data_IF_374443647999
#
_entry.id   IF_374443647999
#
_cell.length_a   1.000
_cell.length_b   1.000
_cell.length_c   1.000
_cell.angle_alpha   90.00
_cell.angle_beta   90.00
_cell.angle_gamma   90.00
#
_symmetry.space_group_name_H-M   'P 1'
#
loop_
_entity.id
_entity.type
_entity.pdbx_description
1 polymer ?
#
# COMPACT_ATOMS: atom_id res chain seq x y z
N UNK A 1 22.22 -64.19 -16.11
CA UNK A 1 23.35 -62.79 -15.95
C UNK A 1 22.44 -62.12 -15.44
N UNK A 2 22.29 -60.89 -14.23
CA UNK A 2 22.04 -59.72 -14.25
C UNK A 2 23.21 -59.40 -13.79
N UNK A 3 23.49 -57.85 -13.41
CA UNK A 3 23.68 -57.00 -12.34
C UNK A 3 22.72 -55.55 -12.45
N UNK A 4 22.85 -54.83 -10.80
CA UNK A 4 23.07 -54.83 -9.70
C UNK A 4 22.64 -53.84 -9.04
N UNK A 5 22.03 -54.00 -8.21
CA UNK A 5 21.20 -53.10 -6.96
C UNK A 5 22.47 -52.05 -6.62
N UNK A 6 21.79 -50.65 -6.44
CA UNK A 6 22.97 -49.87 -5.52
C UNK A 6 21.61 -49.22 -4.51
N UNK A 7 21.04 -49.67 -4.03
CA UNK A 7 20.90 -49.20 -3.00
C UNK A 7 21.74 -49.05 -2.10
N UNK A 8 22.15 -47.33 -1.95
CA UNK A 8 23.13 -46.82 -0.54
C UNK A 8 22.04 -45.65 -0.27
N UNK A 9 21.71 -46.03 1.26
CA UNK A 9 21.35 -45.46 2.67
C UNK A 9 21.92 -44.05 2.75
N UNK A 10 21.08 -43.18 2.62
CA UNK A 10 20.97 -41.76 3.39
C UNK A 10 19.70 -41.87 3.92
N UNK A 11 20.43 -41.85 5.84
CA UNK A 11 19.85 -41.86 6.44
C UNK A 11 19.79 -40.22 6.93
N UNK A 12 19.05 -39.58 7.40
CA UNK A 12 18.46 -38.49 7.94
C UNK A 12 20.19 -38.35 8.92
N UNK A 13 20.46 -36.58 8.49
CA UNK A 13 21.47 -36.03 8.94
C UNK A 13 21.82 -34.70 8.82
N UNK A 14 20.82 -33.76 8.93
CA UNK A 14 21.64 -32.25 9.11
C UNK A 14 21.46 -31.24 8.11
N UNK A 15 20.37 -31.13 7.55
CA UNK A 15 19.54 -29.89 7.04
C UNK A 15 20.78 -28.44 7.94
N UNK A 16 21.69 -28.08 7.58
CA UNK A 16 22.39 -27.46 7.58
C UNK A 16 23.02 -26.70 6.42
N UNK A 17 21.88 -25.57 6.36
CA UNK A 17 22.00 -24.36 4.80
C UNK A 17 22.47 -23.66 5.81
N UNK A 18 24.16 -23.36 5.04
CA UNK A 18 25.37 -22.44 5.31
C UNK A 18 24.59 -21.19 5.22
N UNK A 19 24.57 -20.15 5.84
CA UNK A 19 24.45 -18.73 6.31
C UNK A 19 26.11 -18.01 5.46
N UNK A 20 26.30 -18.51 4.45
CA UNK A 20 27.68 -17.73 3.50
C UNK A 20 27.07 -16.40 3.98
N UNK A 21 27.69 -15.16 4.47
CA UNK A 21 28.09 -13.84 4.69
C UNK A 21 29.08 -13.33 2.93
N UNK A 22 28.58 -12.67 2.12
CA UNK A 22 28.94 -12.18 1.42
C UNK A 22 29.79 -10.50 2.25
N UNK A 23 31.24 -10.53 2.29
CA UNK A 23 31.76 -9.53 2.58
C UNK A 23 32.43 -8.52 1.82
N UNK A 24 32.14 -7.72 1.48
CA UNK A 24 32.84 -6.59 0.80
C UNK A 24 33.12 -6.12 1.50
N UNK A 25 34.55 -6.03 1.47
CA UNK A 25 35.78 -4.98 2.09
C UNK A 25 36.13 -4.22 1.20
N UNK A 26 36.02 -2.98 1.13
CA UNK A 26 36.84 -1.52 0.82
C UNK A 26 37.72 -1.44 1.63
N UNK A 27 39.36 -1.51 0.91
CA UNK A 27 40.15 -1.22 1.81
C UNK A 27 40.41 0.45 1.72
N UNK A 28 40.37 0.71 3.30
CA UNK A 28 41.07 2.58 3.05
C UNK A 28 41.15 3.01 4.90
N UNK A 29 42.35 2.97 5.04
CA UNK A 29 42.91 3.82 6.09
C UNK A 29 42.24 3.68 7.82
N UNK A 30 43.27 3.98 8.61
CA UNK A 30 42.66 3.69 10.13
C UNK A 30 41.62 5.04 11.18
N UNK A 31 40.74 4.41 11.07
CA UNK A 31 39.81 4.62 12.53
C UNK A 31 38.46 4.42 12.81
N UNK A 32 38.41 3.25 13.28
CA UNK A 32 36.56 2.55 13.97
C UNK A 32 36.31 1.88 12.58
N UNK A 33 36.42 0.91 12.51
CA UNK A 33 35.69 -0.16 11.33
C UNK A 33 34.15 -0.58 12.49
N UNK A 34 33.08 -0.53 12.40
CA UNK A 34 31.66 -1.30 12.83
C UNK A 34 30.82 -2.04 11.64
N UNK A 35 31.05 -3.29 11.28
CA UNK A 35 30.28 -3.45 10.40
C UNK A 35 28.90 -3.30 10.90
N UNK A 36 27.68 -3.11 9.90
CA UNK A 36 26.42 -3.27 10.41
C UNK A 36 25.65 -3.75 8.71
N UNK A 37 25.11 -5.07 9.14
CA UNK A 37 24.29 -5.29 8.14
C UNK A 37 22.82 -4.85 8.29
N UNK A 38 22.16 -4.78 7.02
CA UNK A 38 21.06 -3.87 7.07
C UNK A 38 20.02 -4.16 5.78
N UNK A 39 18.91 -4.17 5.90
CA UNK A 39 18.20 -4.34 5.17
C UNK A 39 17.19 -3.64 4.37
N UNK A 40 16.39 -4.06 3.30
CA UNK A 40 16.29 -3.17 2.31
C UNK A 40 15.10 -1.69 3.25
N UNK A 41 14.45 -2.11 4.23
CA UNK A 41 13.81 -1.26 5.03
C UNK A 41 14.49 0.22 5.31
N UNK A 42 15.97 -0.19 5.78
CA UNK A 42 17.13 0.87 5.86
C UNK A 42 16.97 2.04 5.13
N UNK A 43 17.22 1.70 4.12
CA UNK A 43 17.44 2.43 2.80
C UNK A 43 16.39 4.12 2.66
N UNK A 44 15.11 3.45 3.19
CA UNK A 44 14.47 4.93 3.24
C UNK A 44 14.53 5.65 4.63
N UNK A 45 15.02 4.61 6.05
CA UNK A 45 14.78 5.81 7.24
C UNK A 45 16.49 6.93 7.64
N UNK A 46 16.87 7.00 6.43
CA UNK A 46 18.56 7.50 6.74
C UNK A 46 18.20 9.07 6.32
N UNK A 47 17.44 9.96 5.79
CA UNK A 47 17.27 11.34 5.24
C UNK A 47 16.28 11.35 6.79
N UNK A 48 15.66 10.94 7.51
CA UNK A 48 15.11 11.45 8.54
C UNK A 48 15.60 11.67 10.18
N UNK A 49 17.09 10.93 10.21
CA UNK A 49 17.45 11.16 11.75
C UNK A 49 18.36 12.51 11.90
N UNK A 50 18.31 14.00 11.76
CA UNK A 50 18.84 14.76 12.08
C UNK A 50 17.98 15.76 12.44
N UNK A 51 16.83 15.58 13.63
CA UNK A 51 16.40 16.91 14.85
C UNK A 51 15.39 16.07 15.87
N UNK A 52 16.42 15.94 16.83
CA UNK A 52 15.68 15.99 18.16
C UNK A 52 14.49 15.56 18.81
N UNK A 53 14.25 14.74 19.49
CA UNK A 53 14.44 15.20 20.82
C UNK A 53 13.39 15.07 21.86
N UNK A 54 13.10 14.43 22.78
CA UNK A 54 12.11 14.86 24.09
C UNK A 54 10.66 14.14 24.02
N UNK A 55 10.27 13.10 24.81
CA UNK A 55 10.40 12.59 25.87
C UNK A 55 9.14 12.57 27.08
N UNK A 56 8.63 11.93 27.55
CA UNK A 56 7.16 11.30 28.22
C UNK A 56 6.55 10.14 27.97
N UNK A 57 6.54 9.58 29.10
CA UNK A 57 6.14 8.00 29.91
C UNK A 57 4.30 8.21 30.20
N UNK A 58 3.22 7.65 29.78
CA UNK A 58 2.24 7.61 30.25
C UNK A 58 2.11 6.49 30.69
N UNK A 59 1.50 5.54 31.88
CA UNK A 59 0.69 4.61 32.47
C UNK A 59 -0.72 5.08 32.70
N UNK A 60 -1.38 3.88 32.40
CA UNK A 60 -2.50 3.79 32.67
C UNK A 60 -3.62 2.20 32.21
N UNK A 61 -3.65 0.98 32.85
CA UNK A 61 -4.55 1.23 33.70
C UNK A 61 -5.04 -0.36 33.37
N UNK A 62 -5.57 -1.43 33.52
CA UNK A 62 -6.40 -2.13 32.78
C UNK A 62 -7.95 -1.86 33.86
N UNK A 63 -9.46 -2.07 32.98
CA UNK A 63 -10.26 -2.07 33.79
C UNK A 63 -11.15 -3.67 32.91
N UNK A 64 -11.55 -4.08 33.23
CA UNK A 64 -12.57 -5.70 32.74
C UNK A 64 -13.76 -5.18 31.83
N UNK A 65 -14.59 -5.95 31.16
CA UNK A 65 -16.20 -6.26 30.75
C UNK A 65 -15.97 -7.42 31.46
N UNK A 66 -17.79 -6.87 32.10
CA UNK A 66 -18.27 -8.32 31.32
C UNK A 66 -20.35 -7.30 30.47
N UNK A 67 -20.18 -7.90 29.50
CA UNK A 67 -21.85 -8.17 29.24
C UNK A 67 -22.90 -7.23 28.85
N UNK A 68 -23.28 -8.27 27.86
CA UNK A 68 -24.76 -7.92 27.11
C UNK A 68 -25.77 -7.47 26.86
N UNK A 69 -25.79 -7.07 25.37
CA UNK A 69 -27.05 -7.30 25.07
C UNK A 69 -27.03 -8.00 23.72
N UNK A 70 -27.62 -8.91 23.10
CA UNK A 70 -28.09 -10.07 22.36
C UNK A 70 -28.82 -9.13 21.06
N UNK A 71 -28.97 -10.03 20.29
CA UNK A 71 -28.60 -11.28 19.52
C UNK A 71 -29.29 -10.98 17.70
N UNK A 72 -28.58 -11.36 16.72
CA UNK A 72 -28.94 -12.30 15.62
C UNK A 72 -27.98 -13.27 14.81
N UNK A 73 -28.87 -14.29 14.93
CA UNK A 73 -28.78 -15.73 14.70
C UNK A 73 -27.57 -15.32 13.39
N UNK A 74 -26.60 -16.06 12.82
CA UNK A 74 -25.79 -16.11 11.93
C UNK A 74 -25.23 -17.75 12.47
N UNK A 75 -25.64 -18.88 11.72
CA UNK A 75 -25.49 -19.88 12.09
C UNK A 75 -24.53 -21.05 10.49
N UNK A 76 -23.84 -20.64 10.37
CA UNK A 76 -23.03 -21.92 9.26
C UNK A 76 -21.84 -20.48 8.71
N UNK A 77 -21.06 -20.03 9.55
CA UNK A 77 -19.47 -19.64 8.89
C UNK A 77 -18.74 -20.94 9.51
N UNK A 78 -18.02 -21.81 8.93
CA UNK A 78 -16.76 -22.85 9.00
C UNK A 78 -15.83 -22.07 9.70
N UNK A 79 -15.41 -22.36 10.76
CA UNK A 79 -14.47 -21.86 11.82
C UNK A 79 -12.80 -21.67 10.55
N UNK A 80 -12.61 -20.43 10.41
CA UNK A 80 -11.63 -19.86 9.60
C UNK A 80 -9.97 -20.16 10.01
N UNK A 81 -9.18 -20.98 8.93
CA UNK A 81 -8.12 -21.23 9.55
C UNK A 81 -7.26 -20.57 10.62
N UNK A 82 -6.88 -21.12 11.50
CA UNK A 82 -6.05 -20.22 12.19
C UNK A 82 -5.24 -18.78 12.01
N UNK A 83 -5.58 -17.77 12.15
CA UNK A 83 -5.14 -16.19 11.57
C UNK A 83 -4.19 -15.99 12.11
N UNK A 84 -3.60 -16.48 13.37
CA UNK A 84 -2.64 -15.98 14.66
C UNK A 84 -1.43 -15.78 14.75
N UNK A 85 -0.73 -16.07 13.23
CA UNK A 85 0.82 -15.95 12.93
C UNK A 85 0.48 -14.84 11.94
N UNK A 86 0.23 -15.02 10.87
CA UNK A 86 -0.09 -13.92 9.50
C UNK A 86 -0.10 -12.52 10.12
N UNK A 87 -1.53 -12.77 10.93
CA UNK A 87 -1.94 -11.10 11.58
C UNK A 87 -1.45 -10.72 12.31
N UNK A 88 -0.43 -11.33 13.27
CA UNK A 88 0.24 -10.72 14.49
C UNK A 88 1.57 -10.16 13.69
N UNK A 89 2.13 -11.04 12.99
CA UNK A 89 2.96 -10.43 12.01
C UNK A 89 3.14 -9.05 11.07
N UNK A 90 1.62 -9.08 10.95
CA UNK A 90 1.33 -7.28 10.34
C UNK A 90 0.71 -6.07 11.16
N UNK A 91 0.48 -6.76 12.28
CA UNK A 91 0.12 -6.17 13.76
C UNK A 91 1.82 -5.48 14.22
N UNK A 92 2.32 -6.18 13.98
CA UNK A 92 3.71 -5.78 14.52
C UNK A 92 4.33 -4.80 13.08
N UNK A 93 4.16 -5.57 11.90
CA UNK A 93 4.88 -4.75 10.94
C UNK A 93 4.44 -3.32 10.10
N UNK A 94 2.69 -2.94 10.40
CA UNK A 94 2.50 -2.08 10.05
C UNK A 94 2.95 -0.99 10.98
N UNK A 95 2.70 -0.88 12.14
CA UNK A 95 3.76 0.33 12.90
C UNK A 95 4.79 0.81 12.54
N UNK A 96 5.91 -0.20 12.48
CA UNK A 96 6.94 -0.03 12.05
C UNK A 96 7.11 0.72 10.96
N UNK A 97 6.85 -0.26 9.40
CA UNK A 97 6.86 0.49 8.59
C UNK A 97 6.36 1.61 8.11
N UNK A 98 5.33 2.02 8.98
CA UNK A 98 4.03 3.43 8.58
C UNK A 98 4.13 3.99 9.89
N UNK A 99 4.82 4.26 11.08
CA UNK A 99 4.40 4.59 12.13
C UNK A 99 2.83 6.04 12.35
N UNK A 100 3.64 6.82 11.50
CA UNK A 100 2.79 8.21 11.25
C UNK A 100 0.97 7.90 11.04
N UNK A 101 1.08 7.31 9.33
CA UNK A 101 -0.08 6.43 9.47
C UNK A 101 -1.06 5.88 10.00
N UNK A 102 -0.01 4.67 10.56
CA UNK A 102 -0.40 3.97 11.71
C UNK A 102 -1.29 4.66 12.83
N UNK A 103 -0.36 5.34 13.09
CA UNK A 103 -0.87 5.78 14.88
C UNK A 103 -2.02 7.01 14.56
N UNK A 104 -2.57 7.07 13.24
CA UNK A 104 -3.58 8.42 12.61
C UNK A 104 -4.81 7.09 12.40
N UNK A 105 -4.64 5.74 12.39
CA UNK A 105 -6.07 5.44 11.91
C UNK A 105 -6.40 4.74 13.17
N UNK A 106 -5.23 4.17 14.31
CA UNK A 106 -5.92 3.75 15.34
C UNK A 106 -5.81 2.40 15.20
N UNK A 107 -5.73 1.30 16.34
CA UNK A 107 -5.38 0.07 16.20
C UNK A 107 -6.46 -0.79 15.47
N UNK A 108 -8.01 -0.52 15.63
CA UNK A 108 -8.90 -0.87 14.77
C UNK A 108 -8.21 -0.86 13.30
N UNK A 109 -8.26 -0.01 13.10
CA UNK A 109 -8.31 0.13 11.32
C UNK A 109 -7.19 -0.37 10.97
N UNK A 110 -6.34 -0.37 11.80
CA UNK A 110 -4.76 -1.66 11.53
C UNK A 110 -4.86 -3.00 11.39
N UNK A 111 -6.06 -3.35 12.60
CA UNK A 111 -6.06 -4.35 12.23
C UNK A 111 -7.27 -4.55 10.83
N UNK A 112 -8.38 -3.62 10.69
CA UNK A 112 -8.81 -4.09 9.69
C UNK A 112 -8.23 -4.19 8.22
N UNK A 113 -6.84 -3.56 7.93
CA UNK A 113 -6.05 -3.33 7.19
C UNK A 113 -5.74 -4.38 6.97
N UNK A 114 -4.60 -5.15 8.03
CA UNK A 114 -3.98 -6.46 7.99
C UNK A 114 -5.15 -7.69 7.50
N UNK A 115 -6.30 -7.90 7.70
CA UNK A 115 -7.51 -8.65 7.82
C UNK A 115 -7.52 -8.68 6.05
N UNK A 116 -7.53 -7.55 5.44
CA UNK A 116 -8.10 -6.94 4.25
C UNK A 116 -6.68 -7.68 3.43
N UNK A 117 -5.46 -6.89 4.02
CA UNK A 117 -4.36 -7.57 2.96
C UNK A 117 -3.95 -8.85 3.26
N UNK A 118 -4.18 -9.41 4.38
CA UNK A 118 -4.29 -10.88 4.50
C UNK A 118 -5.06 -11.63 2.98
N UNK A 119 -6.78 -11.03 3.22
CA UNK A 119 -7.87 -11.93 2.51
C UNK A 119 -7.69 -11.76 0.86
N UNK A 120 -6.87 -10.67 0.52
CA UNK A 120 -6.33 -10.09 -0.63
C UNK A 120 -5.33 -10.52 -1.37
N UNK A 121 -4.25 -10.47 -0.57
CA UNK A 121 -2.70 -11.65 -0.77
C UNK A 121 -2.91 -13.13 -0.98
N UNK A 122 -3.79 -13.62 -0.31
CA UNK A 122 -3.75 -15.20 -0.25
C UNK A 122 -4.55 -15.29 -1.69
N UNK A 123 -5.49 -14.25 -2.33
CA UNK A 123 -6.33 -14.40 -3.74
C UNK A 123 -5.54 -14.70 -4.71
N UNK A 124 -4.01 -14.27 -5.01
CA UNK A 124 -3.03 -14.34 -5.19
C UNK A 124 -1.89 -15.68 -4.96
N UNK A 125 -2.07 -16.24 -3.86
CA UNK A 125 -1.41 -17.16 -3.95
C UNK A 125 -0.02 -16.65 -3.15
N UNK A 126 -0.34 -15.99 -2.40
CA UNK A 126 0.68 -15.29 -1.14
C UNK A 126 0.06 -15.45 0.37
N UNK A 127 0.85 -16.48 0.82
CA UNK A 127 0.49 -16.71 1.90
C UNK A 127 1.50 -16.83 2.95
N UNK A 128 2.72 -16.44 2.94
CA UNK A 128 3.88 -16.58 3.37
C UNK A 128 4.09 -15.13 4.30
N UNK A 129 4.71 -14.73 6.19
CA UNK A 129 4.85 -13.67 6.21
C UNK A 129 4.96 -12.45 5.46
N UNK A 130 6.71 -12.87 4.50
CA UNK A 130 7.10 -11.94 3.72
C UNK A 130 6.89 -11.46 2.30
N UNK A 131 5.61 -12.54 1.84
CA UNK A 131 4.37 -11.76 0.60
C UNK A 131 3.50 -10.98 1.42
N UNK A 132 2.95 -11.57 2.30
CA UNK A 132 1.54 -10.68 3.38
C UNK A 132 2.55 -9.09 3.60
N UNK A 133 3.42 -9.00 4.32
CA UNK A 133 3.87 -7.88 4.71
C UNK A 133 4.45 -7.10 3.67
N UNK A 134 4.70 -7.42 2.17
CA UNK A 134 4.99 -6.52 1.22
C UNK A 134 3.47 -5.95 0.79
N UNK A 135 2.46 -6.96 0.22
CA UNK A 135 1.29 -6.82 -0.27
C UNK A 135 1.09 -5.67 0.62
N UNK A 136 0.80 -5.75 1.51
CA UNK A 136 0.29 -5.00 2.75
C UNK A 136 0.35 -3.54 3.20
N UNK A 137 1.94 -3.48 3.31
CA UNK A 137 3.05 -2.73 2.96
C UNK A 137 2.67 -1.78 0.99
N UNK A 138 2.25 -2.53 0.78
CA UNK A 138 1.99 -1.66 -0.60
C UNK A 138 -0.03 -0.86 -0.60
N UNK A 139 -0.45 -1.83 -0.13
CA UNK A 139 -1.93 -1.33 -0.01
C UNK A 139 -1.80 0.01 1.12
N UNK A 140 -0.31 -0.02 1.98
CA UNK A 140 -0.97 1.32 2.95
C UNK A 140 -0.31 2.31 1.81
N UNK A 141 0.83 1.88 1.03
CA UNK A 141 1.26 3.16 0.20
C UNK A 141 0.79 3.58 -1.10
N UNK A 142 0.21 2.26 -1.83
CA UNK A 142 -0.65 2.92 -3.05
C UNK A 142 -2.23 3.24 -3.01
N UNK A 143 -2.91 2.24 -1.65
CA UNK A 143 -4.36 1.89 -1.90
C UNK A 143 -4.63 0.76 -1.60
N UNK A 144 -6.03 0.41 -0.87
CA UNK A 144 -6.33 -1.16 -0.59
C UNK A 144 -6.71 -1.77 -1.54
N UNK A 145 -6.76 -1.48 -2.89
CA UNK A 145 -7.52 -1.84 -4.09
C UNK A 145 -6.11 -1.16 -5.01
N UNK A 146 -4.92 -1.71 -5.01
CA UNK A 146 -3.40 -1.19 -5.59
C UNK A 146 -3.72 -2.07 -6.78
N UNK A 147 -3.68 -3.24 -6.50
CA UNK A 147 -3.61 -4.41 -7.30
C UNK A 147 -4.42 -4.48 -8.21
N UNK A 148 -5.98 -3.52 -8.29
CA UNK A 148 -6.88 -3.57 -9.90
C UNK A 148 -7.00 -1.72 -9.93
N UNK A 149 -6.14 -1.55 -9.31
CA UNK A 149 -6.03 0.65 -9.78
C UNK A 149 -5.88 0.78 -11.12
N UNK A 150 -6.01 1.14 -11.93
CA UNK A 150 -5.88 1.25 -13.16
C UNK A 150 -4.66 2.03 -13.53
N UNK A 151 -4.36 3.46 -12.19
CA UNK A 151 -3.36 3.75 -12.15
C UNK A 151 -1.72 3.16 -11.57
N UNK A 152 -2.03 1.90 -11.42
CA UNK A 152 -0.78 1.11 -11.48
C UNK A 152 -1.50 -0.14 -11.51
N UNK A 153 -1.33 -0.30 -12.99
CA UNK A 153 -1.35 -1.36 -13.70
C UNK A 153 -0.40 -2.50 -14.00
N UNK A 154 0.85 -2.22 -13.82
CA UNK A 154 2.28 -3.07 -13.32
C UNK A 154 1.94 -4.05 -11.99
N UNK A 155 0.89 -3.20 -11.29
CA UNK A 155 0.76 -4.43 -9.65
C UNK A 155 -0.31 -5.73 -10.26
N UNK A 156 -1.23 -5.62 -10.91
CA UNK A 156 -1.72 -6.60 -11.51
C UNK A 156 -0.99 -7.57 -12.20
N UNK A 157 -0.27 -6.98 -13.43
CA UNK A 157 1.48 -7.50 -14.27
C UNK A 157 1.66 -8.46 -13.30
N UNK A 158 2.20 -8.30 -12.36
CA UNK A 158 3.21 -8.13 -11.12
C UNK A 158 2.53 -9.48 -10.67
N UNK A 159 1.60 -9.25 -10.33
CA UNK A 159 0.83 -10.37 -9.29
C UNK A 159 0.38 -11.69 -9.97
N UNK A 160 -0.06 -11.65 -11.26
CA UNK A 160 -0.66 -12.76 -11.70
C UNK A 160 0.58 -13.09 -12.51
N UNK A 161 1.43 -12.46 -13.17
CA UNK A 161 2.50 -12.97 -14.11
C UNK A 161 1.71 -13.24 -15.24
N UNK A 162 2.08 -13.90 -16.22
CA UNK A 162 2.19 -14.26 -17.42
C UNK A 162 1.96 -16.25 -17.14
N UNK A 163 0.81 -16.44 -16.75
CA UNK A 163 0.55 -18.02 -16.76
C UNK A 163 1.03 -18.57 -17.97
N UNK A 164 2.20 -19.81 -17.92
CA UNK A 164 1.91 -21.10 -19.05
C UNK A 164 1.06 -21.85 -18.14
N UNK A 165 0.76 -22.56 -18.46
CA UNK A 165 -0.11 -23.94 -18.36
C UNK A 165 0.80 -24.68 -18.30
N UNK A 166 1.57 -24.97 -18.27
CA UNK A 166 2.72 -25.90 -17.83
C UNK A 166 3.51 -25.60 -16.17
N UNK A 167 3.50 -24.49 -16.36
CA UNK A 167 4.46 -24.28 -14.73
C UNK A 167 3.57 -22.96 -14.03
N UNK A 168 2.94 -23.13 -12.89
CA UNK A 168 2.72 -22.02 -11.98
C UNK A 168 3.44 -21.07 -11.15
N UNK A 169 3.58 -20.22 -11.46
CA UNK A 169 4.16 -19.17 -10.86
C UNK A 169 4.67 -19.62 -9.67
N UNK A 170 5.41 -19.99 -8.41
CA UNK A 170 5.87 -19.94 -7.48
C UNK A 170 5.70 -18.54 -6.43
N UNK A 171 5.18 -18.62 -5.41
CA UNK A 171 5.40 -17.26 -4.47
C UNK A 171 6.13 -16.80 -4.21
N UNK A 172 7.67 -17.44 -4.44
CA UNK A 172 8.77 -15.87 -4.02
C UNK A 172 8.57 -15.36 -5.50
N UNK A 173 8.05 -16.15 -6.51
CA UNK A 173 8.27 -15.26 -8.13
C UNK A 173 7.58 -14.04 -8.33
N UNK A 174 6.65 -14.23 -7.74
CA UNK A 174 5.23 -13.05 -7.52
C UNK A 174 5.86 -11.91 -6.67
N UNK A 175 6.76 -12.53 -5.26
CA UNK A 175 6.77 -11.28 -5.09
C UNK A 175 8.23 -10.97 -4.94
N UNK A 176 8.75 -11.62 -5.75
CA UNK A 176 9.91 -10.35 -6.39
C UNK A 176 9.60 -9.65 -7.53
N UNK A 177 8.46 -9.83 -8.35
CA UNK A 177 8.22 -9.84 -9.70
C UNK A 177 7.95 -7.98 -8.99
N UNK A 178 6.51 -8.31 -7.62
CA UNK A 178 5.79 -7.37 -6.90
C UNK A 178 6.63 -6.15 -6.36
N UNK A 179 8.15 -6.76 -6.04
CA UNK A 179 9.11 -6.04 -5.59
C UNK A 179 9.57 -4.99 -6.50
N UNK A 180 10.01 -5.45 -7.46
CA UNK A 180 10.72 -4.94 -8.53
C UNK A 180 10.09 -4.00 -8.92
N UNK A 181 8.81 -4.62 -9.45
CA UNK A 181 7.57 -3.47 -10.26
C UNK A 181 7.19 -2.17 -9.55
N UNK A 182 7.23 -2.80 -8.22
CA UNK A 182 7.03 -1.16 -6.95
C UNK A 182 8.27 -0.58 -6.84
N UNK A 183 9.28 -1.46 -6.45
CA UNK A 183 10.60 -0.56 -6.70
C UNK A 183 10.82 0.92 -8.20
N UNK A 184 10.47 0.52 -8.75
CA UNK A 184 10.28 0.96 -10.69
C UNK A 184 9.74 1.97 -10.48
N UNK A 185 7.92 1.28 -10.07
CA UNK A 185 7.42 2.93 -9.52
C UNK A 185 7.25 3.60 -8.83
N UNK A 186 7.70 3.20 -7.81
CA UNK A 186 8.37 4.19 -7.06
C UNK A 186 9.59 5.46 -7.47
N UNK A 187 10.40 4.86 -8.06
CA UNK A 187 11.48 5.98 -8.60
C UNK A 187 11.19 6.67 -9.68
N UNK A 188 9.95 5.83 -10.87
CA UNK A 188 9.79 7.34 -11.67
C UNK A 188 8.72 8.08 -11.24
N UNK A 189 8.01 7.47 -10.70
CA UNK A 189 6.82 8.70 -10.14
C UNK A 189 7.53 9.00 -9.10
N UNK A 190 7.74 8.87 -8.15
CA UNK A 190 8.46 9.75 -6.39
C UNK A 190 9.21 9.99 -6.98
N UNK A 191 10.64 9.82 -7.93
CA UNK A 191 11.91 10.76 -8.17
C UNK A 191 12.75 10.73 -7.46
N UNK A 192 13.96 11.08 -7.33
CA UNK A 192 15.01 11.77 -6.47
C UNK A 192 14.19 11.95 -5.19
N UNK A 193 14.64 11.72 -3.76
CA UNK A 193 14.11 12.33 -2.41
C UNK A 193 12.62 12.55 -2.76
N UNK A 194 11.59 11.64 -3.33
CA UNK A 194 10.19 12.18 -3.48
C UNK A 194 9.73 13.65 -4.04
N UNK A 195 10.77 14.18 -4.58
CA UNK A 195 10.82 15.63 -5.60
C UNK A 195 9.57 15.68 -6.57
N UNK A 196 9.20 14.73 -7.11
CA UNK A 196 8.24 14.36 -7.95
C UNK A 196 6.52 14.94 -7.17
N UNK A 197 6.56 14.41 -6.20
CA UNK A 197 5.27 13.71 -5.23
C UNK A 197 5.40 15.01 -4.43
N UNK A 198 6.28 15.68 -4.24
CA UNK A 198 6.35 17.23 -3.05
C UNK A 198 6.12 18.39 -4.38
N UNK A 199 6.68 18.39 -5.60
CA UNK A 199 6.04 19.11 -6.46
C UNK A 199 4.48 19.30 -6.75
N UNK A 200 3.97 17.71 -6.98
CA UNK A 200 2.60 17.90 -6.82
C UNK A 200 1.68 18.14 -5.65
N UNK A 201 2.12 17.72 -4.69
CA UNK A 201 1.07 17.84 -3.38
C UNK A 201 1.25 19.71 -3.36
N UNK A 202 2.29 20.18 -3.88
CA UNK A 202 2.45 21.86 -3.87
C UNK A 202 1.97 22.40 -4.49
N UNK A 203 1.61 21.80 -6.16
CA UNK A 203 0.52 22.28 -7.09
C UNK A 203 -0.83 21.64 -6.73
N UNK A 204 -0.88 20.87 -6.33
CA UNK A 204 -2.51 20.17 -5.61
C UNK A 204 -2.97 21.34 -4.39
N UNK A 205 -2.65 21.75 -3.68
CA UNK A 205 -2.72 22.78 -2.77
C UNK A 205 -2.91 24.43 -3.29
N UNK A 206 -2.17 24.36 -4.49
CA UNK A 206 -2.93 25.36 -4.90
C UNK A 206 -4.35 25.40 -5.84
N UNK A 207 -5.17 24.09 -5.87
CA UNK A 207 -6.06 24.27 -6.96
C UNK A 207 -7.64 24.63 -6.24
N UNK A 208 -8.20 25.18 -7.10
CA UNK A 208 -9.68 25.57 -6.70
C UNK A 208 -10.71 24.51 -6.74
N UNK A 209 -11.95 24.79 -5.96
CA UNK A 209 -12.85 23.49 -6.62
C UNK A 209 -13.40 24.66 -7.52
N UNK A 210 -13.74 25.58 -8.04
CA UNK A 210 -13.91 25.92 -9.17
C UNK A 210 -13.04 26.12 -10.65
N UNK A 211 -11.53 25.50 -10.38
CA UNK A 211 -11.12 25.69 -11.23
C UNK A 211 -11.38 23.80 -11.87
N UNK A 212 -12.05 23.31 -11.24
CA UNK A 212 -12.38 21.63 -11.58
C UNK A 212 -13.05 21.57 -12.38
N UNK A 213 -12.81 20.46 -13.36
CA UNK A 213 -14.18 20.04 -14.54
C UNK A 213 -15.23 19.77 -13.86
N UNK A 214 -16.42 20.76 -14.51
CA UNK A 214 -17.93 19.91 -14.35
C UNK A 214 -17.85 19.16 -15.36
N UNK A 215 -18.77 18.06 -15.13
CA UNK A 215 -19.05 16.98 -15.99
C UNK A 215 -19.66 17.07 -17.17
N UNK A 216 -19.83 16.12 -18.39
CA UNK A 216 -20.68 16.17 -19.09
C UNK A 216 -19.52 15.74 -20.63
N UNK A 217 -19.30 16.33 -22.28
CA UNK A 217 -18.70 16.00 -23.21
C UNK A 217 -17.04 16.67 -22.68
N UNK A 218 -16.39 15.59 -22.74
CA UNK A 218 -15.06 15.90 -22.92
C UNK A 218 -14.54 16.21 -21.45
N UNK A 219 -15.17 15.39 -20.69
CA UNK A 219 -14.89 15.25 -19.24
C UNK A 219 -13.60 14.65 -18.52
N UNK A 220 -13.28 13.77 -19.44
CA UNK A 220 -12.41 12.93 -19.30
C UNK A 220 -10.92 13.19 -19.59
N UNK A 221 -11.13 13.90 -20.88
CA UNK A 221 -10.21 14.88 -21.35
C UNK A 221 -9.69 16.10 -20.42
N UNK A 222 -10.45 16.90 -19.87
CA UNK A 222 -10.36 18.05 -19.09
C UNK A 222 -9.67 17.38 -18.02
N UNK A 223 -9.86 16.51 -17.29
CA UNK A 223 -9.75 15.63 -16.15
C UNK A 223 -8.14 15.37 -16.37
N UNK A 224 -7.94 14.36 -17.42
CA UNK A 224 -6.73 14.28 -17.88
C UNK A 224 -5.46 15.16 -17.88
N UNK A 225 -6.01 16.44 -18.65
CA UNK A 225 -5.11 17.61 -18.57
C UNK A 225 -4.80 17.77 -17.31
N UNK A 226 -5.84 17.95 -16.35
CA UNK A 226 -5.54 18.44 -15.12
C UNK A 226 -4.53 17.75 -14.05
N UNK A 227 -4.92 16.52 -14.34
CA UNK A 227 -3.94 15.24 -13.46
C UNK A 227 -2.51 15.40 -14.43
N UNK A 228 -1.99 15.69 -15.59
CA UNK A 228 -1.25 15.15 -16.25
C UNK A 228 -0.21 16.71 -15.48
N UNK A 229 -1.31 18.21 -15.37
CA UNK A 229 -0.82 19.76 -14.71
C UNK A 229 -0.10 19.40 -13.87
N UNK A 230 -0.65 18.67 -12.81
CA UNK A 230 -0.73 18.28 -11.18
C UNK A 230 0.23 17.44 -11.07
N UNK A 231 0.41 15.84 -11.92
CA UNK A 231 1.13 14.85 -11.27
C UNK A 231 1.64 13.87 -12.44
N UNK A 232 2.43 14.64 -13.53
CA UNK A 232 2.78 14.13 -14.99
C UNK A 232 3.41 12.48 -14.41
N UNK A 233 4.25 12.59 -14.02
CA UNK A 233 5.11 10.94 -13.50
C UNK A 233 3.90 9.94 -13.54
N UNK A 234 2.88 10.25 -12.39
CA UNK A 234 1.87 9.14 -12.13
C UNK A 234 1.00 8.90 -13.48
N UNK A 235 0.52 10.03 -13.91
CA UNK A 235 -0.51 9.83 -15.25
C UNK A 235 0.32 9.04 -16.26
N UNK A 236 1.14 9.55 -16.41
CA UNK A 236 2.35 8.52 -17.52
C UNK A 236 2.23 6.97 -17.02
N UNK A 237 2.42 6.67 -15.74
CA UNK A 237 2.84 5.46 -15.59
C UNK A 237 1.17 4.57 -15.48
N UNK A 238 -0.39 5.35 -15.79
CA UNK A 238 -0.94 4.85 -15.46
C UNK A 238 -1.73 3.88 -16.62
N UNK A 239 -2.78 3.33 -17.02
CA UNK A 239 -3.51 2.50 -18.09
C UNK A 239 -3.64 3.71 -18.96
N UNK A 240 -3.92 3.56 -20.44
CA UNK A 240 -4.15 4.18 -21.19
C UNK A 240 -5.96 4.93 -20.67
N UNK A 241 -6.63 4.01 -20.30
CA UNK A 241 -7.86 4.10 -20.07
C UNK A 241 -8.45 4.44 -18.68
N UNK A 242 -7.07 4.64 -17.59
CA UNK A 242 -7.69 4.43 -16.16
C UNK A 242 -8.84 5.74 -15.95
N UNK A 243 -8.52 6.43 -16.55
CA UNK A 243 -9.62 8.11 -16.01
C UNK A 243 -11.11 7.29 -16.54
N UNK A 244 -11.50 6.42 -17.66
CA UNK A 244 -12.42 5.84 -17.64
C UNK A 244 -12.95 5.00 -17.12
N UNK A 245 -12.20 4.22 -16.57
CA UNK A 245 -12.33 2.93 -15.81
C UNK A 245 -12.51 3.59 -14.32
N UNK A 246 -12.05 4.37 -13.85
CA UNK A 246 -12.23 5.60 -12.96
C UNK A 246 -13.35 6.04 -12.34
N UNK A 247 -13.92 6.72 -13.81
CA UNK A 247 -15.17 7.30 -13.59
C UNK A 247 -16.39 6.12 -13.73
N UNK A 248 -16.26 5.15 -14.91
CA UNK A 248 -17.26 3.78 -14.57
C UNK A 248 -17.42 3.56 -13.02
N UNK A 249 -16.39 3.25 -12.51
CA UNK A 249 -16.49 2.78 -11.07
C UNK A 249 -16.70 3.69 -9.96
N UNK A 250 -16.64 5.04 -9.68
CA UNK A 250 -17.35 6.20 -9.25
C UNK A 250 -19.04 6.19 -8.92
N UNK A 251 -19.42 5.99 -10.97
CA UNK A 251 -20.71 6.17 -10.62
C UNK A 251 -20.89 5.03 -10.78
N UNK A 252 -20.77 3.51 -10.65
CA UNK A 252 -21.49 2.58 -10.59
C UNK A 252 -21.23 2.35 -9.05
N UNK A 253 -20.76 3.05 -7.97
CA UNK A 253 -20.53 2.94 -6.89
C UNK A 253 -22.42 3.14 -5.99
N UNK A 254 -23.09 4.59 -6.91
CA UNK A 254 -24.05 4.78 -5.68
C UNK A 254 -25.64 4.51 -7.06
N UNK A 255 -26.63 4.42 -6.01
CA UNK A 255 -28.02 4.32 -6.29
C UNK A 255 -28.08 6.02 -7.38
N UNK A 256 -27.50 6.92 -7.18
CA UNK A 256 -27.54 8.06 -8.10
C UNK A 256 -26.38 8.00 -8.47
N UNK A 257 -26.18 7.99 -9.77
CA UNK A 257 -24.80 8.31 -10.73
C UNK A 257 -24.00 10.19 -9.90
N UNK A 258 -23.16 9.69 -9.67
CA UNK A 258 -22.28 11.21 -9.32
C UNK A 258 -22.03 12.19 -10.71
N UNK A 259 -22.23 13.13 -10.33
CA UNK A 259 -21.99 14.11 -11.82
C UNK A 259 -21.45 15.29 -11.48
N UNK A 260 -20.89 16.07 -12.42
CA UNK A 260 -20.37 17.85 -11.72
C UNK A 260 -19.29 17.93 -10.97
N UNK A 261 -18.97 18.79 -10.67
CA UNK A 261 -17.65 18.38 -9.36
C UNK A 261 -17.29 17.74 -9.04
N UNK A 262 -18.58 16.92 -7.86
CA UNK A 262 -18.69 16.13 -7.25
C UNK A 262 -17.77 14.99 -7.65
N UNK A 263 -17.77 14.39 -8.99
CA UNK A 263 -17.31 13.47 -9.52
C UNK A 263 -16.35 13.76 -10.00
N UNK A 264 -15.32 15.08 -10.06
CA UNK A 264 -14.24 15.93 -10.65
C UNK A 264 -13.64 15.14 -8.95
N UNK A 265 -13.75 15.80 -7.65
CA UNK A 265 -13.34 15.64 -6.38
C UNK A 265 -13.30 14.03 -6.44
N UNK A 266 -14.11 13.22 -6.65
CA UNK A 266 -14.10 12.19 -6.56
C UNK A 266 -13.08 11.53 -7.05
N UNK A 267 -12.69 11.84 -8.23
CA UNK A 267 -11.74 11.43 -9.30
C UNK A 267 -9.87 11.58 -8.75
N UNK A 268 -9.69 13.02 -8.73
CA UNK A 268 -8.70 13.58 -8.06
C UNK A 268 -8.48 12.80 -6.58
N UNK A 269 -9.88 12.63 -5.81
CA UNK A 269 -9.62 11.64 -4.55
C UNK A 269 -8.83 10.32 -5.04
N UNK A 270 -9.47 9.78 -6.20
CA UNK A 270 -8.98 8.27 -6.20
C UNK A 270 -7.63 8.15 -6.80
N UNK A 271 -7.23 9.48 -7.62
CA UNK A 271 -5.79 9.54 -8.42
C UNK A 271 -5.23 9.74 -6.80
N UNK A 272 -4.79 10.36 -6.22
CA UNK A 272 -4.36 11.14 -4.91
C UNK A 272 -4.19 9.42 -3.84
N UNK A 273 -5.64 8.89 -3.42
CA UNK A 273 -5.63 7.79 -2.28
C UNK A 273 -5.52 6.39 -2.85
N UNK A 274 -5.42 6.58 -4.13
CA UNK A 274 -5.85 5.17 -4.73
C UNK A 274 -7.51 4.77 -4.90
N UNK A 275 -7.85 4.05 -6.22
CA UNK A 275 -8.99 4.02 -6.61
C UNK A 275 -10.59 3.93 -5.44
N UNK A 276 -9.97 2.58 -4.62
CA UNK A 276 -10.76 2.42 -3.52
C UNK A 276 -10.66 3.75 -2.18
N UNK A 277 -10.50 4.51 -2.29
CA UNK A 277 -10.17 5.62 -0.75
C UNK A 277 -11.42 5.78 -0.50
N UNK A 278 -12.50 6.15 -0.66
CA UNK A 278 -14.00 5.59 -0.31
C UNK A 278 -14.69 4.01 0.54
N UNK A 279 -13.30 3.08 -0.25
CA UNK A 279 -13.48 1.91 1.08
C UNK A 279 -12.83 1.99 1.75
N UNK A 280 -11.74 2.64 1.55
CA UNK A 280 -10.52 2.53 2.35
C UNK A 280 -10.67 2.91 4.12
N UNK A 281 -10.64 1.75 5.05
CA UNK A 281 -10.53 2.06 6.41
C UNK A 281 -9.47 2.98 6.43
N UNK A 282 -8.49 3.34 6.44
CA UNK A 282 -7.46 4.38 6.35
C UNK A 282 -8.92 6.08 6.44
N UNK A 283 -9.87 6.26 5.63
CA UNK A 283 -10.23 7.48 5.26
C UNK A 283 -11.77 6.82 5.36
N UNK A 284 -12.03 6.40 6.84
CA UNK A 284 -13.60 6.46 7.01
C UNK A 284 -14.62 7.44 6.55
N UNK A 285 -14.22 8.95 7.14
CA UNK A 285 -14.44 10.02 6.49
C UNK A 285 -15.06 10.09 5.23
N UNK A 286 -14.33 9.55 4.07
CA UNK A 286 -14.20 10.15 3.18
C UNK A 286 -16.13 9.62 2.16
N UNK A 287 -16.07 8.59 3.09
CA UNK A 287 -17.92 7.67 2.91
C UNK A 287 -18.95 8.82 3.15
N UNK A 288 -19.03 9.38 4.21
CA UNK A 288 -20.02 10.43 4.73
C UNK A 288 -20.22 11.68 3.54
N UNK A 289 -19.48 12.22 3.44
CA UNK A 289 -18.96 13.40 2.78
C UNK A 289 -19.08 13.36 1.24
N UNK A 290 -18.91 12.24 0.80
CA UNK A 290 -18.74 11.49 -0.86
C UNK A 290 -19.98 12.37 -1.70
N UNK A 291 -20.80 12.80 -1.35
CA UNK A 291 -22.09 13.23 -2.07
C UNK A 291 -21.81 14.67 -2.04
N UNK A 292 -20.82 15.43 -1.43
CA UNK A 292 -20.67 16.74 -1.14
C UNK A 292 -18.79 17.37 -1.86
N UNK A 293 -19.36 18.10 -2.59
CA UNK A 293 -17.58 18.29 -3.75
C UNK A 293 -17.03 19.32 -2.70
N UNK A 294 -17.81 19.95 -2.09
CA UNK A 294 -17.07 21.36 -1.52
C UNK A 294 -16.60 20.41 -0.04
N UNK A 295 -17.10 19.43 0.93
CA UNK A 295 -16.88 18.71 2.06
C UNK A 295 -15.38 17.77 1.99
N UNK A 296 -15.48 17.19 0.83
CA UNK A 296 -14.17 16.22 0.11
C UNK A 296 -13.41 16.99 0.03
N UNK A 297 -13.40 18.29 -1.42
CA UNK A 297 -12.43 19.12 -1.26
C UNK A 297 -11.61 19.59 -0.66
N UNK A 298 -12.03 20.03 0.45
CA UNK A 298 -11.37 20.58 1.56
C UNK A 298 -11.11 18.87 2.59
N UNK A 299 -11.41 18.26 2.62
CA UNK A 299 -11.09 16.81 3.44
C UNK A 299 -9.73 16.95 2.40
N UNK A 300 -9.67 16.85 1.03
CA UNK A 300 -8.14 16.85 0.35
C UNK A 300 -7.60 17.85 0.20
N UNK A 301 -8.05 18.34 0.52
CA UNK A 301 -6.74 19.99 1.16
C UNK A 301 -6.34 19.24 1.99
N UNK A 302 -7.39 19.06 3.51
CA UNK A 302 -6.43 18.93 4.74
C UNK A 302 -5.31 17.50 4.77
N UNK A 303 -5.84 16.85 3.80
CA UNK A 303 -5.11 15.66 4.03
C UNK A 303 -3.97 16.31 3.27
N UNK A 304 -3.55 16.68 2.18
CA UNK A 304 -2.73 17.22 1.40
C UNK A 304 -1.31 17.63 2.27
N UNK A 305 -2.23 18.62 2.65
CA UNK A 305 -1.77 20.02 4.14
C UNK A 305 -0.64 19.08 5.23
N UNK A 306 -1.57 18.10 5.64
CA UNK A 306 -1.03 16.84 6.77
C UNK A 306 0.03 16.27 6.09
N UNK A 307 0.32 15.86 5.14
CA UNK A 307 1.24 15.09 4.01
C UNK A 307 2.55 16.03 4.08
N UNK A 308 2.64 16.76 3.51
CA UNK A 308 3.60 18.45 3.67
C UNK A 308 4.32 18.29 5.01
N UNK A 309 3.09 18.33 6.40
CA UNK A 309 3.56 18.99 7.07
C UNK A 309 4.27 17.31 8.08
N UNK A 310 3.96 16.39 7.75
CA UNK A 310 4.45 15.10 8.79
C UNK A 310 5.78 14.61 7.76
N UNK A 311 6.10 15.39 6.47
CA UNK A 311 7.34 15.27 5.65
C UNK A 311 8.12 16.11 5.82
N UNK A 312 7.92 17.46 6.79
CA UNK A 312 8.00 18.55 6.88
C UNK A 312 8.82 19.18 5.75
N UNK A 313 8.18 19.18 4.73
CA UNK A 313 8.32 20.18 3.55
C UNK A 313 6.87 20.93 3.56
N UNK A 314 7.62 22.74 3.56
CA UNK A 314 7.10 24.08 3.87
C UNK A 314 6.50 24.65 2.60
#
# INVERSE_FOLDING_TARGET
MAPRDKRRDLQEGDLVIARRKITLTVEGGPAHSRQRTLSAGALLRLVSAASSSNGGTYHVGAIEDPAAVGLVSMSSIEPAPEFGLSERALLTYLPEFAAGPAARMGPRCVRQLAQLGIHRAQSYGLAEDHGLQLYTGLMMQLGVYFDEDPFHPWAHTALRGTPSAAYPIAEHQRVRSLYGASADYFQRVLGTDSEHLRNALFRATQLRLDSLPSGGVCFVERMRRLLLDLYPQRMESAAPDALEQTVAFLQGYSHKPTAGKSLAVQVAVSFAMGRGAFQDPRFPQLREVRESPEKLFLGLQNHLQQELRDRGWK
#
